data_IF_268309711257
#
_entry.id   IF_268309711257
#
_cell.length_a   1.000
_cell.length_b   1.000
_cell.length_c   1.000
_cell.angle_alpha   90.00
_cell.angle_beta   90.00
_cell.angle_gamma   90.00
#
_symmetry.space_group_name_H-M   'P 1'
#
loop_
_entity.id
_entity.type
_entity.pdbx_description
1 polymer ?
#
# COMPACT_ATOMS: atom_id res chain seq x y z
N UNK A 1 -20.15 -23.71 -0.09
CA UNK A 1 -20.70 -24.62 -0.14
C UNK A 1 -21.65 -25.49 -0.02
N UNK A 2 -21.76 -26.77 -0.51
CA UNK A 2 -23.08 -27.51 0.19
C UNK A 2 -23.08 -28.26 1.22
N UNK A 3 -23.62 -27.38 2.30
CA UNK A 3 -22.80 -28.25 3.86
C UNK A 3 -23.44 -29.65 4.14
N UNK A 4 -24.37 -30.15 3.05
CA UNK A 4 -25.05 -31.59 2.97
C UNK A 4 -23.82 -32.57 2.76
N UNK A 5 -22.67 -32.22 2.23
CA UNK A 5 -21.43 -33.06 1.63
C UNK A 5 -20.42 -33.47 2.52
N UNK A 6 -20.52 -32.56 4.03
CA UNK A 6 -19.44 -32.53 4.98
C UNK A 6 -19.74 -33.60 5.72
N UNK A 7 -20.41 -34.69 5.58
CA UNK A 7 -20.69 -36.18 6.24
C UNK A 7 -19.71 -36.84 5.04
N UNK A 8 -19.43 -36.80 3.90
CA UNK A 8 -18.89 -37.33 2.81
C UNK A 8 -17.55 -36.99 2.68
N UNK A 9 -16.90 -35.77 3.24
CA UNK A 9 -15.44 -35.54 3.53
C UNK A 9 -14.76 -36.24 4.40
N UNK A 10 -13.60 -36.73 3.72
CA UNK A 10 -12.68 -37.09 4.62
C UNK A 10 -11.46 -36.22 5.28
N UNK A 11 -12.19 -36.05 6.83
CA UNK A 11 -11.48 -35.25 7.80
C UNK A 11 -10.34 -35.29 8.18
N UNK A 12 -9.67 -36.98 8.02
CA UNK A 12 -8.71 -36.72 8.41
C UNK A 12 -7.60 -36.75 7.26
N UNK A 13 -7.78 -36.50 6.43
CA UNK A 13 -7.32 -36.10 4.78
C UNK A 13 -7.11 -34.57 5.39
N UNK A 14 -8.62 -33.80 5.04
CA UNK A 14 -8.20 -32.35 5.61
C UNK A 14 -7.13 -31.86 6.71
N UNK A 15 -7.28 -32.56 7.55
CA UNK A 15 -6.66 -32.39 8.83
C UNK A 15 -4.96 -32.57 8.61
N UNK A 16 -4.68 -33.81 7.64
CA UNK A 16 -3.16 -33.87 7.69
C UNK A 16 -2.78 -32.25 6.71
N UNK A 17 -3.57 -32.35 5.52
CA UNK A 17 -3.26 -31.28 4.68
C UNK A 17 -2.99 -30.06 5.44
N UNK A 18 -3.84 -29.64 6.49
CA UNK A 18 -3.76 -28.36 7.43
C UNK A 18 -2.45 -27.93 7.61
N UNK A 19 -2.22 -29.71 8.64
CA UNK A 19 -0.75 -30.16 9.22
C UNK A 19 0.34 -29.71 8.73
N UNK A 20 0.10 -30.35 7.58
CA UNK A 20 1.14 -30.21 6.48
C UNK A 20 1.51 -28.78 5.79
N UNK A 21 0.70 -28.02 5.68
CA UNK A 21 0.62 -26.63 5.60
C UNK A 21 1.43 -25.57 6.73
N UNK A 22 0.85 -26.11 7.42
CA UNK A 22 1.05 -25.51 9.00
C UNK A 22 2.61 -25.99 9.36
N UNK A 23 3.42 -26.58 9.38
CA UNK A 23 4.50 -27.04 8.73
C UNK A 23 5.78 -26.95 8.16
N UNK A 24 5.48 -26.51 6.78
CA UNK A 24 6.01 -26.16 5.56
C UNK A 24 6.17 -24.91 5.86
N UNK A 25 5.54 -23.88 6.84
CA UNK A 25 5.34 -22.73 7.35
C UNK A 25 6.47 -22.52 8.67
N UNK A 26 7.00 -23.31 8.83
CA UNK A 26 7.63 -23.40 10.73
C UNK A 26 6.43 -22.82 11.41
N UNK A 27 5.31 -23.08 11.71
CA UNK A 27 4.35 -22.18 12.45
C UNK A 27 3.75 -23.18 13.81
N UNK A 28 4.97 -23.77 14.25
CA UNK A 28 4.90 -24.87 15.35
C UNK A 28 4.08 -24.17 16.41
N UNK A 29 3.64 -22.59 17.12
CA UNK A 29 2.59 -22.38 17.35
C UNK A 29 1.44 -22.55 17.50
N UNK A 30 1.18 -22.97 16.29
CA UNK A 30 -0.72 -23.09 15.78
C UNK A 30 -1.37 -24.20 16.48
N UNK A 31 -1.96 -24.36 17.20
CA UNK A 31 -3.01 -25.71 17.72
C UNK A 31 -4.11 -25.89 16.65
N UNK A 32 -3.79 -27.03 16.14
CA UNK A 32 -5.22 -27.84 15.39
C UNK A 32 -5.21 -28.75 15.78
N UNK A 33 -6.83 -28.74 16.13
CA UNK A 33 -7.76 -29.64 16.70
C UNK A 33 -9.23 -30.40 15.74
N UNK A 34 -8.36 -31.62 15.50
CA UNK A 34 -9.66 -31.91 14.38
C UNK A 34 -10.96 -31.58 14.42
N UNK A 35 -11.91 -32.02 15.51
CA UNK A 35 -13.31 -31.63 15.93
C UNK A 35 -13.36 -30.09 16.03
N UNK A 36 -13.05 -29.21 16.56
CA UNK A 36 -12.52 -28.13 16.20
C UNK A 36 -12.48 -27.18 14.58
N UNK A 37 -11.92 -28.05 14.26
CA UNK A 37 -11.67 -27.49 12.61
C UNK A 37 -13.16 -28.23 11.57
N UNK A 38 -13.53 -29.10 12.03
CA UNK A 38 -15.15 -29.45 11.54
C UNK A 38 -16.18 -28.44 11.85
N UNK A 39 -16.46 -28.48 12.94
CA UNK A 39 -17.18 -27.39 13.73
C UNK A 39 -17.00 -25.69 13.05
N UNK A 40 -15.78 -25.72 12.68
CA UNK A 40 -15.61 -24.49 12.03
C UNK A 40 -15.77 -24.06 10.80
N UNK A 41 -15.88 -25.31 10.38
CA UNK A 41 -16.11 -25.18 8.60
C UNK A 41 -17.25 -25.26 7.90
N UNK A 42 -18.15 -26.06 9.35
CA UNK A 42 -19.45 -25.88 8.87
C UNK A 42 -20.29 -24.91 8.90
N UNK A 43 -19.71 -23.88 9.42
CA UNK A 43 -19.86 -22.92 9.73
C UNK A 43 -20.46 -22.11 8.15
N UNK A 44 -21.14 -20.86 7.36
CA UNK A 44 -21.02 -20.54 6.12
C UNK A 44 -20.74 -18.87 6.16
N UNK A 45 -20.40 -18.26 7.41
CA UNK A 45 -19.88 -17.01 7.49
C UNK A 45 -18.46 -16.50 6.99
N UNK A 46 -17.75 -17.80 7.64
CA UNK A 46 -16.14 -17.18 7.32
C UNK A 46 -15.59 -17.33 5.99
N UNK A 47 -16.57 -17.25 4.93
CA UNK A 47 -15.95 -17.46 3.38
C UNK A 47 -16.94 -16.56 2.42
N UNK A 48 -16.64 -16.35 1.56
CA UNK A 48 -17.73 -15.62 0.23
C UNK A 48 -17.12 -16.30 -0.85
N UNK A 49 -17.94 -17.19 -1.84
CA UNK A 49 -17.09 -17.86 -3.12
C UNK A 49 -18.02 -17.37 -4.42
N UNK A 50 -16.99 -17.07 -5.22
CA UNK A 50 -17.25 -16.43 -6.10
C UNK A 50 -16.80 -17.22 -7.50
N UNK A 51 -18.10 -18.04 -7.52
CA UNK A 51 -17.98 -19.66 -8.57
C UNK A 51 -19.49 -19.65 -9.05
N UNK A 52 -19.65 -20.05 -10.72
CA UNK A 52 -20.61 -20.49 -11.06
C UNK A 52 -21.40 -21.66 -10.27
N UNK A 53 -22.69 -21.19 -9.90
CA UNK A 53 -23.36 -22.70 -9.25
C UNK A 53 -23.14 -23.93 -10.09
N UNK A 54 -23.18 -23.85 -11.25
CA UNK A 54 -22.61 -24.90 -12.50
C UNK A 54 -21.72 -25.98 -11.73
N UNK A 55 -20.40 -25.20 -11.33
CA UNK A 55 -19.41 -25.81 -10.76
C UNK A 55 -19.51 -25.87 -9.53
N UNK A 56 -20.61 -25.62 -8.72
CA UNK A 56 -20.78 -27.01 -7.64
C UNK A 56 -21.85 -27.82 -7.25
N UNK A 57 -22.42 -28.05 -8.36
CA UNK A 57 -23.18 -29.36 -8.66
C UNK A 57 -23.06 -30.63 -8.68
N UNK A 58 -23.10 -31.35 -7.64
CA UNK A 58 -22.44 -32.69 -7.39
C UNK A 58 -23.48 -33.66 -8.15
N UNK A 59 -22.94 -34.16 -9.41
CA UNK A 59 -23.63 -34.78 -9.91
C UNK A 59 -22.92 -36.37 -10.30
N UNK A 60 -21.60 -36.44 -9.74
CA UNK A 60 -20.69 -37.78 -9.47
C UNK A 60 -19.62 -37.50 -8.56
N UNK A 61 -19.38 -38.46 -7.91
CA UNK A 61 -18.16 -38.86 -6.50
C UNK A 61 -17.05 -37.86 -6.57
N UNK A 62 -16.56 -37.87 -8.37
CA UNK A 62 -15.29 -36.84 -8.35
C UNK A 62 -15.93 -35.46 -7.56
N UNK A 63 -17.15 -34.91 -8.02
CA UNK A 63 -17.54 -33.44 -7.73
C UNK A 63 -17.75 -33.22 -5.68
N UNK A 64 -17.36 -34.71 -5.38
CA UNK A 64 -17.87 -34.74 -3.46
C UNK A 64 -15.79 -34.29 -3.56
N UNK A 65 -14.77 -35.03 -4.09
CA UNK A 65 -13.13 -34.82 -4.15
C UNK A 65 -13.20 -33.15 -4.54
N UNK A 66 -13.67 -32.85 -5.51
CA UNK A 66 -13.78 -31.49 -5.87
C UNK A 66 -13.99 -30.37 -4.83
N UNK A 67 -14.86 -30.75 -4.18
CA UNK A 67 -15.83 -29.63 -2.98
C UNK A 67 -14.86 -29.69 -2.08
N UNK A 68 -14.12 -31.13 -1.48
CA UNK A 68 -13.16 -31.31 -0.39
C UNK A 68 -12.25 -30.41 -0.79
N UNK A 69 -11.29 -30.27 -1.97
CA UNK A 69 -10.27 -29.85 -2.58
C UNK A 69 -10.59 -28.31 -2.27
N UNK A 70 -11.44 -27.78 -2.81
CA UNK A 70 -12.16 -26.39 -2.49
C UNK A 70 -12.24 -25.71 -1.19
N UNK A 71 -12.37 -26.26 -0.20
CA UNK A 71 -12.73 -26.66 1.43
C UNK A 71 -11.03 -26.47 2.13
N UNK A 72 -10.18 -27.52 1.53
CA UNK A 72 -8.93 -27.34 1.83
C UNK A 72 -8.30 -26.03 1.24
N UNK A 73 -8.24 -25.91 0.24
CA UNK A 73 -7.41 -24.22 -0.25
C UNK A 73 -8.50 -23.16 0.55
N UNK A 74 -9.61 -23.22 1.22
CA UNK A 74 -10.67 -22.13 1.60
C UNK A 74 -9.67 -22.76 3.25
N UNK A 75 -9.58 -23.45 3.99
CA UNK A 75 -8.88 -23.67 5.24
C UNK A 75 -7.85 -22.99 5.02
N UNK A 76 -6.99 -23.19 4.23
CA UNK A 76 -5.39 -22.82 4.36
C UNK A 76 -5.47 -21.26 4.21
N UNK A 77 -6.23 -20.75 2.56
CA UNK A 77 -6.02 -19.14 2.88
C UNK A 77 -6.37 -18.86 4.06
N UNK A 78 -7.37 -18.87 5.08
CA UNK A 78 -7.85 -18.96 6.10
C UNK A 78 -7.38 -19.07 6.86
N UNK A 79 -5.89 -20.25 7.19
CA UNK A 79 -5.43 -20.20 8.44
C UNK A 79 -3.96 -19.40 8.42
N UNK A 80 -3.54 -18.80 6.85
CA UNK A 80 -2.68 -18.07 6.62
C UNK A 80 -2.92 -16.91 6.94
N UNK A 81 -3.91 -16.25 6.66
CA UNK A 81 -4.98 -15.06 7.52
C UNK A 81 -4.81 -14.29 8.92
N UNK A 82 -5.40 -16.08 9.52
CA UNK A 82 -5.45 -15.96 10.99
C UNK A 82 -4.12 -15.83 11.44
N UNK A 83 -3.41 -16.62 11.16
CA UNK A 83 -1.99 -16.60 11.66
C UNK A 83 -1.44 -15.53 11.65
N UNK A 84 -1.19 -15.00 10.48
CA UNK A 84 -0.79 -13.61 9.96
C UNK A 84 -1.03 -12.57 10.74
N UNK A 85 -2.80 -12.26 11.06
CA UNK A 85 -3.44 -11.31 11.99
C UNK A 85 -3.27 -11.52 13.52
N UNK A 86 -2.82 -12.85 13.95
CA UNK A 86 -2.09 -13.19 15.15
C UNK A 86 -0.95 -12.57 15.27
N UNK A 87 -0.19 -12.98 14.49
CA UNK A 87 1.62 -12.84 14.60
C UNK A 87 1.65 -11.31 14.75
N UNK A 88 0.88 -10.65 13.67
CA UNK A 88 1.03 -9.12 13.50
C UNK A 88 0.25 -8.43 14.70
N UNK A 89 -0.77 -8.59 15.36
CA UNK A 89 -1.62 -8.13 16.39
C UNK A 89 -0.40 -8.48 17.69
N UNK A 90 0.78 -9.69 18.25
CA UNK A 90 2.10 -9.80 18.80
C UNK A 90 3.02 -8.54 18.33
N UNK A 91 3.33 -9.06 17.26
CA UNK A 91 4.63 -7.84 17.25
C UNK A 91 4.21 -6.73 17.47
N UNK A 92 3.38 -6.08 16.75
CA UNK A 92 2.90 -4.98 17.30
C UNK A 92 2.82 -4.14 18.54
N UNK A 93 3.17 -4.94 19.80
CA UNK A 93 3.29 -4.56 21.17
C UNK A 93 4.79 -4.37 21.07
N UNK A 94 5.82 -4.61 20.16
CA UNK A 94 6.82 -4.66 20.75
C UNK A 94 7.28 -3.95 19.61
N UNK A 95 6.74 -2.79 19.17
CA UNK A 95 6.85 -1.73 18.23
C UNK A 95 8.28 -0.77 18.88
N UNK A 96 9.34 -0.32 17.79
CA UNK A 96 10.35 0.71 18.97
C UNK A 96 10.51 2.23 18.03
N UNK A 97 10.58 2.79 18.11
CA UNK A 97 10.91 4.11 16.85
C UNK A 97 12.48 3.70 16.94
N UNK A 98 13.14 4.23 15.81
CA UNK A 98 14.18 3.56 15.98
C UNK A 98 14.61 5.00 14.44
N UNK A 99 15.90 5.21 15.27
CA UNK A 99 16.58 6.70 14.01
C UNK A 99 17.15 5.86 12.39
N UNK A 100 16.57 6.73 11.59
CA UNK A 100 17.00 6.08 9.95
C UNK A 100 17.56 7.07 9.43
N UNK A 101 18.42 6.91 9.21
CA UNK A 101 19.67 7.52 8.41
C UNK A 101 19.81 7.07 6.54
N UNK A 102 20.89 8.09 6.10
CA UNK A 102 21.23 7.48 4.73
C UNK A 102 21.25 6.16 4.78
N UNK A 103 22.05 5.43 5.55
CA UNK A 103 22.61 4.05 5.66
C UNK A 103 21.09 3.06 5.38
N UNK A 104 20.26 3.63 6.04
CA UNK A 104 19.63 2.47 5.88
C UNK A 104 18.51 1.79 4.60
N UNK A 105 18.46 0.20 5.19
CA UNK A 105 18.49 -0.59 3.37
C UNK A 105 17.32 -0.14 3.00
N UNK A 106 16.12 0.77 3.58
CA UNK A 106 15.27 1.55 3.16
C UNK A 106 14.97 2.49 2.21
N UNK A 107 16.15 3.39 2.24
CA UNK A 107 16.78 4.45 1.39
C UNK A 107 17.53 3.77 0.38
N UNK A 108 16.81 4.08 -0.91
CA UNK A 108 17.78 4.18 -2.22
C UNK A 108 18.83 4.72 -2.74
N UNK A 109 19.83 4.87 -2.91
CA UNK A 109 20.68 5.00 -2.92
C UNK A 109 20.76 6.03 -4.60
N UNK A 110 20.78 4.89 -5.54
CA UNK A 110 21.05 5.41 -6.53
C UNK A 110 20.00 4.93 -8.14
N UNK A 111 20.25 5.67 -9.34
CA UNK A 111 18.80 4.79 -10.03
C UNK A 111 19.63 3.78 -11.10
N UNK A 112 19.17 2.58 -11.16
CA UNK A 112 20.00 2.25 -12.35
C UNK A 112 19.43 1.56 -13.63
N UNK A 113 19.74 2.19 -14.55
CA UNK A 113 18.86 2.37 -15.91
C UNK A 113 20.77 1.26 -16.87
N UNK A 114 18.98 0.51 -17.53
CA UNK A 114 19.38 -0.43 -18.20
C UNK A 114 19.25 -0.23 -19.71
N UNK A 115 19.54 0.35 -20.45
CA UNK A 115 19.51 0.64 -22.26
C UNK A 115 19.71 -0.58 -23.03
N UNK A 116 19.32 -0.38 -24.20
CA UNK A 116 19.60 -1.41 -25.42
C UNK A 116 20.50 -0.76 -26.10
N UNK A 117 21.60 -1.60 -26.40
CA UNK A 117 22.53 -0.74 -27.54
C UNK A 117 21.74 -0.92 -28.99
N UNK A 118 21.27 -0.35 -28.98
CA UNK A 118 20.61 0.57 -30.64
C UNK A 118 20.45 1.86 -30.51
N UNK A 119 20.76 2.27 -31.66
CA UNK A 119 20.48 4.00 -31.45
C UNK A 119 19.69 4.60 -31.20
N UNK A 120 18.64 4.08 -30.74
CA UNK A 120 17.18 4.67 -30.23
C UNK A 120 17.58 4.13 -28.63
N UNK A 121 18.07 3.71 -27.95
CA UNK A 121 18.61 3.81 -26.59
C UNK A 121 19.42 4.59 -26.44
N UNK A 122 20.58 4.67 -27.15
CA UNK A 122 21.65 5.70 -27.08
C UNK A 122 20.99 7.12 -26.85
N UNK A 123 19.98 7.37 -27.88
CA UNK A 123 19.41 8.90 -27.71
C UNK A 123 18.89 9.02 -26.00
N UNK A 124 18.04 7.60 -25.33
CA UNK A 124 17.87 7.56 -23.91
C UNK A 124 18.88 7.80 -22.97
N UNK A 125 20.13 7.14 -23.46
CA UNK A 125 21.47 7.34 -22.88
C UNK A 125 22.03 9.07 -22.07
N UNK A 126 22.15 9.31 -23.75
CA UNK A 126 22.34 11.25 -23.63
C UNK A 126 21.24 12.18 -22.66
N UNK A 127 19.60 11.58 -23.06
CA UNK A 127 18.62 12.61 -22.41
C UNK A 127 18.81 12.31 -20.44
N UNK A 128 19.10 11.32 -20.29
CA UNK A 128 19.19 10.56 -19.27
C UNK A 128 20.77 11.20 -18.47
N UNK A 129 21.86 11.25 -19.37
CA UNK A 129 22.98 12.31 -18.78
C UNK A 129 23.20 13.47 -18.62
N UNK A 130 21.94 14.12 -19.41
CA UNK A 130 21.76 15.64 -19.13
C UNK A 130 20.94 15.60 -18.05
N UNK A 131 19.70 14.83 -17.88
CA UNK A 131 19.04 15.01 -16.37
C UNK A 131 19.90 14.95 -15.57
N UNK A 132 20.44 14.00 -15.76
CA UNK A 132 21.87 13.60 -14.30
C UNK A 132 22.80 15.13 -14.34
N UNK A 133 23.21 15.68 -15.38
CA UNK A 133 23.83 16.90 -15.27
C UNK A 133 22.81 18.11 -14.81
N UNK A 134 21.41 18.27 -15.09
CA UNK A 134 20.73 19.11 -14.30
C UNK A 134 20.82 18.69 -12.83
N UNK A 135 20.38 17.99 -12.37
CA UNK A 135 19.95 17.53 -10.98
C UNK A 135 21.57 17.54 -10.15
N UNK A 136 22.55 17.21 -10.56
CA UNK A 136 23.96 17.12 -9.61
C UNK A 136 24.15 18.62 -9.60
N UNK A 137 23.83 19.60 -11.09
CA UNK A 137 24.00 21.37 -10.78
C UNK A 137 22.88 21.62 -10.09
N UNK A 138 21.94 21.28 -9.63
CA UNK A 138 21.07 21.50 -8.90
C UNK A 138 20.23 22.91 -9.71
N UNK A 139 19.98 22.57 -10.85
CA UNK A 139 19.54 23.22 -12.00
C UNK A 139 18.02 22.86 -11.77
N UNK A 140 17.10 22.85 -11.29
CA UNK A 140 15.79 22.45 -10.65
C UNK A 140 14.65 22.78 -12.05
N UNK A 141 14.85 23.97 -12.41
CA UNK A 141 14.09 24.84 -13.46
C UNK A 141 14.29 24.10 -14.78
N UNK A 142 15.43 23.67 -14.93
CA UNK A 142 15.57 23.02 -16.20
C UNK A 142 15.46 21.34 -15.98
N UNK A 143 15.67 20.98 -14.95
CA UNK A 143 14.81 19.11 -14.87
C UNK A 143 13.58 19.64 -15.04
N UNK A 144 12.53 20.35 -14.88
CA UNK A 144 11.59 20.45 -15.02
C UNK A 144 11.38 20.70 -16.39
N UNK A 145 11.99 21.27 -17.02
CA UNK A 145 11.68 21.71 -18.40
C UNK A 145 12.32 20.86 -19.35
N UNK A 146 13.22 20.10 -19.05
CA UNK A 146 13.34 18.77 -19.51
C UNK A 146 12.43 17.22 -19.71
N UNK A 147 11.83 17.45 -18.87
CA UNK A 147 10.12 16.50 -19.17
C UNK A 147 9.36 17.71 -20.35
N UNK A 148 9.46 18.33 -20.46
CA UNK A 148 8.69 19.37 -21.63
C UNK A 148 9.17 19.10 -22.88
N UNK A 149 10.43 19.21 -22.88
CA UNK A 149 10.99 18.58 -24.21
C UNK A 149 11.20 17.04 -24.72
N UNK A 150 11.44 16.08 -23.93
CA UNK A 150 11.20 14.55 -24.03
C UNK A 150 10.03 14.29 -24.39
N UNK A 151 9.92 13.07 -25.66
CA UNK A 151 9.36 12.10 -26.04
C UNK A 151 8.51 11.84 -24.67
N UNK A 152 7.18 12.07 -23.89
CA UNK A 152 6.64 11.67 -23.14
C UNK A 152 6.56 10.11 -22.26
N UNK A 153 7.63 9.30 -22.73
CA UNK A 153 8.04 8.30 -22.11
C UNK A 153 8.95 8.15 -21.50
N UNK A 154 9.27 9.44 -20.45
CA UNK A 154 9.97 9.22 -19.40
C UNK A 154 10.06 10.97 -18.72
N UNK A 155 9.48 10.36 -17.57
CA UNK A 155 9.49 11.96 -16.92
C UNK A 155 9.68 11.54 -15.29
N UNK A 156 10.61 13.16 -15.18
CA UNK A 156 11.47 12.70 -13.93
C UNK A 156 10.57 14.52 -12.95
N UNK A 157 10.01 13.82 -11.85
CA UNK A 157 9.05 14.71 -11.39
C UNK A 157 10.12 14.80 -10.25
N UNK A 158 10.62 16.49 -9.87
CA UNK A 158 11.42 17.07 -8.91
C UNK A 158 10.87 18.01 -8.08
N UNK A 159 10.43 17.17 -6.76
CA UNK A 159 9.55 17.52 -5.54
C UNK A 159 11.21 17.45 -4.99
N UNK A 160 11.43 18.87 -4.39
CA UNK A 160 12.84 19.06 -3.74
C UNK A 160 12.68 18.08 -2.58
N UNK A 161 11.62 18.31 -1.39
CA UNK A 161 11.48 18.01 -0.34
C UNK A 161 11.26 16.04 -0.28
N UNK A 162 10.70 15.65 -1.57
CA UNK A 162 10.67 14.42 -1.37
C UNK A 162 12.79 13.61 -0.94
N UNK A 163 12.40 12.52 -0.54
CA UNK A 163 13.88 12.25 0.18
C UNK A 163 14.67 11.02 -0.68
N UNK A 164 13.80 10.66 -1.97
CA UNK A 164 14.63 10.48 -2.88
C UNK A 164 14.46 10.75 -4.32
N UNK A 165 15.63 11.27 -4.86
CA UNK A 165 15.09 12.29 -6.06
C UNK A 165 15.80 12.04 -7.36
N UNK A 166 15.47 12.73 -8.50
CA UNK A 166 14.16 12.84 -8.86
C UNK A 166 13.29 11.75 -8.71
N UNK A 167 11.91 11.88 -8.25
CA UNK A 167 10.51 10.55 -8.90
C UNK A 167 11.12 10.39 -10.36
N UNK A 168 11.04 9.08 -10.81
CA UNK A 168 11.04 8.32 -12.36
C UNK A 168 9.62 8.18 -12.52
N UNK A 169 9.17 8.26 -13.72
CA UNK A 169 8.13 7.46 -14.12
C UNK A 169 8.21 6.91 -15.56
N UNK A 170 7.99 6.08 -16.46
CA UNK A 170 8.26 5.34 -17.68
C UNK A 170 7.03 5.26 -18.01
N UNK A 171 6.44 5.14 -19.15
CA UNK A 171 5.55 4.58 -20.03
C UNK A 171 5.46 3.35 -20.54
N UNK A 172 4.50 2.85 -19.54
CA UNK A 172 4.08 1.50 -19.64
C UNK A 172 3.77 0.84 -21.35
N UNK A 173 5.20 0.38 -21.50
CA UNK A 173 5.57 0.28 -22.99
C UNK A 173 6.59 -0.91 -23.24
N UNK A 174 6.30 -1.73 -23.20
CA UNK A 174 7.83 -2.58 -23.37
C UNK A 174 8.53 -3.05 -24.75
N UNK A 175 8.16 -2.09 -25.73
CA UNK A 175 9.26 -1.80 -26.86
C UNK A 175 9.91 -0.43 -26.01
N UNK A 176 10.43 0.02 -25.56
CA UNK A 176 10.53 0.95 -24.88
C UNK A 176 12.47 0.37 -24.49
N UNK A 177 13.26 0.92 -25.02
CA UNK A 177 14.44 0.01 -25.00
C UNK A 177 15.09 0.47 -23.71
N UNK A 178 14.32 1.29 -22.40
CA UNK A 178 15.35 1.19 -21.30
C UNK A 178 14.10 0.95 -20.12
N UNK A 179 14.80 0.22 -19.16
CA UNK A 179 14.34 -0.01 -17.66
C UNK A 179 15.13 0.31 -16.79
N UNK A 180 14.44 0.64 -15.33
CA UNK A 180 14.94 0.90 -14.09
C UNK A 180 14.87 0.18 -13.11
N UNK A 181 15.60 0.54 -12.16
CA UNK A 181 15.71 0.25 -10.82
C UNK A 181 15.85 1.36 -10.06
N UNK A 182 14.92 1.51 -8.83
CA UNK A 182 14.19 0.97 -8.52
C UNK A 182 12.88 0.93 -9.53
N UNK A 183 11.78 0.51 -8.83
CA UNK A 183 10.62 0.49 -10.41
C UNK A 183 10.12 1.70 -10.59
N UNK A 184 9.90 2.30 -11.59
CA UNK A 184 8.87 3.64 -12.16
C UNK A 184 7.82 3.59 -11.13
N UNK A 185 7.78 5.11 -11.43
CA UNK A 185 5.95 5.47 -10.34
C UNK A 185 5.20 5.27 -11.91
N UNK A 186 4.29 4.35 -12.13
CA UNK A 186 3.71 4.15 -13.12
C UNK A 186 2.05 4.38 -12.75
N UNK A 187 1.45 4.00 -11.68
CA UNK A 187 0.09 4.53 -11.33
C UNK A 187 -0.32 5.77 -11.63
N UNK A 188 -1.32 6.17 -11.85
CA UNK A 188 -1.44 7.60 -11.94
C UNK A 188 -2.07 8.23 -10.95
N UNK A 189 -3.06 7.44 -9.82
CA UNK A 189 -2.63 8.59 -9.01
C UNK A 189 -1.88 8.81 -7.97
N UNK A 190 -0.40 7.56 -8.15
CA UNK A 190 0.23 8.52 -7.73
C UNK A 190 1.32 9.50 -8.09
N UNK A 191 0.86 9.82 -9.20
CA UNK A 191 2.16 10.35 -10.01
C UNK A 191 1.24 11.64 -9.96
N UNK A 192 -0.37 11.73 -10.00
CA UNK A 192 -1.49 12.77 -9.46
C UNK A 192 -1.04 13.09 -7.91
N UNK A 193 -0.98 12.39 -6.78
CA UNK A 193 -0.43 13.15 -5.64
C UNK A 193 0.75 14.08 -5.77
N UNK A 194 1.66 13.39 -6.00
CA UNK A 194 2.93 13.92 -5.84
C UNK A 194 3.47 15.18 -6.97
N UNK A 195 2.67 15.22 -8.22
CA UNK A 195 2.36 16.69 -8.81
C UNK A 195 1.58 17.31 -8.38
N UNK A 196 0.39 17.34 -7.49
CA UNK A 196 -0.47 18.21 -6.96
C UNK A 196 0.33 19.14 -6.03
N UNK A 197 1.47 18.03 -5.24
CA UNK A 197 2.46 18.02 -3.97
C UNK A 197 3.38 18.95 -4.37
N UNK A 198 3.90 18.72 -5.35
CA UNK A 198 4.63 19.70 -6.25
C UNK A 198 4.35 20.88 -6.54
N UNK A 199 3.29 20.75 -7.31
CA UNK A 199 2.82 22.55 -7.45
C UNK A 199 2.52 23.35 -6.61
N UNK A 200 1.26 22.43 -5.01
CA UNK A 200 1.44 23.37 -3.92
C UNK A 200 2.50 23.54 -2.97
N UNK A 201 3.90 22.84 -3.45
CA UNK A 201 5.37 23.63 -3.27
C UNK A 201 5.55 24.49 -4.14
N UNK A 202 5.85 24.80 -5.24
CA UNK A 202 5.99 25.64 -6.40
C UNK A 202 5.09 26.65 -6.21
N UNK A 203 3.86 26.73 -5.56
CA UNK A 203 3.11 28.01 -5.64
C UNK A 203 3.12 28.32 -4.41
N UNK A 204 3.98 28.26 -3.03
CA UNK A 204 4.00 28.95 -2.19
C UNK A 204 2.95 28.02 -1.18
N UNK A 205 1.64 27.47 -1.48
CA UNK A 205 0.64 27.42 -0.98
C UNK A 205 0.88 26.08 0.61
N UNK A 206 2.10 25.52 -0.28
CA UNK A 206 2.34 23.91 1.03
C UNK A 206 2.68 25.11 2.30
N UNK A 207 3.97 25.93 1.91
CA UNK A 207 4.05 26.53 3.13
C UNK A 207 3.43 27.47 3.72
N UNK A 208 2.34 27.81 3.14
CA UNK A 208 1.06 28.82 3.45
C UNK A 208 0.34 27.65 4.47
N UNK A 209 -0.14 26.17 4.36
CA UNK A 209 -0.34 25.48 4.98
C UNK A 209 0.33 24.90 6.49
N UNK A 210 1.59 24.88 6.57
CA UNK A 210 2.59 24.21 7.07
C UNK A 210 2.71 25.36 8.24
N UNK A 211 3.30 26.72 7.96
CA UNK A 211 4.09 27.77 8.66
C UNK A 211 5.48 27.19 8.81
N UNK A 212 6.06 27.18 9.43
CA UNK A 212 7.87 26.83 9.68
C UNK A 212 7.96 25.43 9.58
N UNK A 213 6.94 25.20 9.55
CA UNK A 213 7.24 23.48 8.95
C UNK A 213 8.10 23.13 8.58
N UNK A 214 9.26 21.87 8.46
CA UNK A 214 9.43 21.20 7.06
C UNK A 214 8.74 19.84 6.79
N UNK A 215 8.78 19.95 5.73
CA UNK A 215 7.50 18.63 5.07
C UNK A 215 8.66 17.77 4.37
N UNK A 216 8.65 16.41 4.09
CA UNK A 216 9.01 15.52 3.36
C UNK A 216 8.81 14.05 3.32
N UNK A 217 8.62 14.12 1.80
CA UNK A 217 7.85 13.06 0.91
C UNK A 217 8.62 11.50 0.71
N UNK A 218 8.41 10.64 0.83
CA UNK A 218 8.77 9.51 0.84
C UNK A 218 8.00 8.09 -0.45
N UNK A 219 8.34 7.77 -1.08
CA UNK A 219 7.80 6.49 -1.73
C UNK A 219 8.35 5.48 -0.83
N UNK A 220 7.17 4.59 -0.48
CA UNK A 220 7.46 3.64 0.62
C UNK A 220 8.16 2.53 -0.71
N UNK A 221 9.06 1.46 -0.19
CA UNK A 221 9.59 0.54 -0.97
C UNK A 221 8.44 -0.62 -1.21
N UNK A 222 8.13 -1.37 -1.90
CA UNK A 222 6.57 -2.43 -2.22
C UNK A 222 6.72 -3.55 -1.50
N UNK A 223 8.08 -3.82 -0.35
CA UNK A 223 7.87 -4.79 0.25
C UNK A 223 8.07 -4.18 1.86
N UNK A 224 7.82 -4.79 2.98
CA UNK A 224 7.85 -5.34 4.56
C UNK A 224 9.40 -5.70 4.75
N UNK A 225 10.17 -5.77 3.44
CA UNK A 225 11.36 -6.45 3.99
C UNK A 225 12.39 -4.89 3.66
N UNK A 226 11.89 -3.69 2.54
CA UNK A 226 12.61 -2.90 2.36
C UNK A 226 11.93 -1.89 2.85
N UNK A 227 10.73 -1.66 3.36
CA UNK A 227 10.30 -0.02 3.24
C UNK A 227 10.36 0.14 4.73
N UNK A 228 9.68 1.67 4.95
CA UNK A 228 9.69 1.99 6.23
C UNK A 228 8.43 1.89 6.59
N UNK A 229 8.10 1.48 7.87
CA UNK A 229 6.33 1.41 8.20
C UNK A 229 6.52 0.04 8.99
N UNK A 230 5.28 0.05 9.91
CA UNK A 230 4.77 -1.04 10.63
C UNK A 230 3.95 -1.85 9.46
N UNK A 231 4.29 -3.26 9.36
CA UNK A 231 3.16 -4.27 8.68
C UNK A 231 1.86 -3.85 9.22
N UNK A 232 1.05 -2.66 9.24
CA UNK A 232 -0.32 -2.37 10.05
C UNK A 232 -0.87 -4.07 9.63
N UNK A 233 -2.44 -4.16 10.21
CA UNK A 233 -3.19 -5.70 10.22
C UNK A 233 -3.84 -5.48 9.19
N UNK A 234 -3.68 -6.92 8.50
CA UNK A 234 -4.21 -7.19 7.05
C UNK A 234 -3.11 -6.68 5.97
N UNK A 235 -1.85 -6.76 6.16
CA UNK A 235 -1.35 -6.61 5.36
C UNK A 235 -1.07 -5.45 4.11
N UNK A 236 -1.73 -4.49 5.20
CA UNK A 236 -1.46 -2.81 4.24
C UNK A 236 -0.33 -1.88 4.06
N UNK A 237 0.00 -1.96 3.24
CA UNK A 237 1.30 -1.03 2.95
C UNK A 237 1.18 0.23 2.07
N UNK A 238 1.46 1.41 2.95
CA UNK A 238 1.22 2.57 2.09
C UNK A 238 1.84 2.98 0.88
N UNK A 239 1.50 3.85 -0.21
CA UNK A 239 2.37 3.82 -1.15
C UNK A 239 3.29 5.37 -0.74
N UNK A 240 3.23 6.33 0.06
CA UNK A 240 4.03 7.03 0.80
C UNK A 240 3.86 7.71 1.86
N UNK A 241 4.67 7.64 2.51
CA UNK A 241 5.93 8.30 3.53
C UNK A 241 5.39 10.15 3.74
N UNK A 242 4.18 10.75 4.30
CA UNK A 242 4.61 12.26 4.53
C UNK A 242 5.06 12.35 5.71
N UNK A 243 6.65 13.48 5.90
CA UNK A 243 6.65 13.35 7.24
C UNK A 243 6.48 15.01 7.71
N UNK A 244 5.85 15.44 8.78
CA UNK A 244 5.75 17.09 8.92
C UNK A 244 6.89 17.36 9.75
N UNK A 245 7.60 18.23 10.36
CA UNK A 245 8.57 18.02 11.41
C UNK A 245 8.30 20.05 12.00
N UNK A 246 8.15 19.84 13.07
CA UNK A 246 8.52 21.25 13.69
C UNK A 246 9.63 21.07 14.46
N UNK A 247 10.75 22.13 13.97
CA UNK A 247 12.03 22.24 15.07
C UNK A 247 11.78 23.12 15.89
N UNK A 248 11.07 24.13 16.22
CA UNK A 248 10.91 24.80 17.33
C UNK A 248 10.01 24.17 18.56
N UNK A 249 8.94 23.22 18.41
CA UNK A 249 8.52 22.10 18.95
C UNK A 249 8.92 20.96 19.86
N UNK A 250 9.35 20.26 18.25
CA UNK A 250 10.46 18.44 18.63
C UNK A 250 9.07 18.07 18.26
N UNK A 251 8.03 18.49 17.92
CA UNK A 251 6.46 17.49 16.96
C UNK A 251 6.63 17.29 15.76
N UNK A 252 6.80 15.83 15.71
CA UNK A 252 6.66 15.33 14.16
C UNK A 252 5.24 14.79 14.03
N UNK A 253 4.92 14.80 12.74
CA UNK A 253 3.92 14.13 11.86
C UNK A 253 4.05 13.14 10.87
N UNK A 254 4.43 11.68 11.39
CA UNK A 254 4.35 10.58 10.20
C UNK A 254 3.22 10.26 9.85
N UNK A 255 2.66 10.72 8.35
CA UNK A 255 1.31 10.41 7.51
C UNK A 255 1.91 9.26 6.53
N UNK A 256 1.19 8.21 6.91
CA UNK A 256 0.85 7.22 6.06
C UNK A 256 -0.16 7.46 5.23
N UNK A 257 0.09 7.47 3.40
CA UNK A 257 -0.58 7.93 2.03
C UNK A 257 -0.65 6.78 1.49
N UNK A 258 -1.85 6.64 0.61
CA UNK A 258 -2.07 5.54 -0.55
C UNK A 258 -3.74 5.91 -0.98
N UNK A 259 -2.99 6.57 -2.33
CA UNK A 259 -3.92 6.91 -3.60
C UNK A 259 -4.46 5.80 -4.18
N UNK A 260 -5.77 4.86 -3.66
CA UNK A 260 -6.42 4.10 -4.46
C UNK A 260 -7.81 4.05 -4.85
N UNK A 261 -8.28 3.69 -5.71
CA UNK A 261 -9.85 3.23 -6.47
C UNK A 261 -10.08 2.20 -4.99
N UNK A 262 -11.84 2.70 -4.40
CA UNK A 262 -11.77 2.27 -3.43
C UNK A 262 -13.32 1.61 -4.01
N UNK A 263 -14.15 1.90 -5.00
CA UNK A 263 -15.43 1.55 -5.83
C UNK A 263 -15.93 0.40 -5.21
N UNK A 264 -14.78 -0.75 -4.98
CA UNK A 264 -15.63 -2.19 -4.77
C UNK A 264 -15.31 -2.45 -3.13
N UNK A 265 -14.42 -1.81 -2.32
CA UNK A 265 -14.30 -1.98 -1.23
C UNK A 265 -15.59 -2.02 -0.47
N UNK A 266 -15.60 -2.92 0.66
CA UNK A 266 -16.74 -3.20 1.83
C UNK A 266 -16.22 -2.17 2.62
N UNK A 267 -17.34 -1.14 3.49
CA UNK A 267 -17.46 -0.47 4.57
C UNK A 267 -16.73 -1.11 5.86
N UNK A 268 -16.63 -2.34 5.74
CA UNK A 268 -15.80 -3.31 6.89
C UNK A 268 -14.51 -3.47 6.31
N UNK A 269 -14.14 -3.09 5.22
CA UNK A 269 -12.81 -3.26 4.76
C UNK A 269 -11.41 -3.11 5.73
N UNK A 270 -10.43 -3.79 6.17
CA UNK A 270 -9.60 -3.29 7.09
C UNK A 270 -9.06 -2.10 7.01
N UNK A 271 -9.01 -2.14 5.57
CA UNK A 271 -8.42 -0.82 5.20
C UNK A 271 -8.65 0.38 5.70
N UNK A 272 -10.61 0.43 5.81
CA UNK A 272 -10.83 1.31 6.42
C UNK A 272 -10.83 1.44 8.23
N UNK A 273 -10.16 0.49 9.03
CA UNK A 273 -9.53 0.46 10.23
C UNK A 273 -8.79 1.45 10.47
N UNK A 274 -7.54 1.26 9.23
CA UNK A 274 -6.10 1.57 10.03
C UNK A 274 -5.88 2.78 10.09
N UNK A 275 -6.43 3.92 10.12
CA UNK A 275 -6.54 5.16 11.25
C UNK A 275 -6.68 4.99 12.60
N UNK A 276 -7.33 4.06 12.58
CA UNK A 276 -8.19 3.94 14.34
C UNK A 276 -6.60 2.70 15.07
N UNK A 277 -6.56 2.19 14.14
CA UNK A 277 -5.61 0.82 14.34
C UNK A 277 -4.18 1.66 14.43
N UNK A 278 -4.02 2.79 13.66
CA UNK A 278 -2.18 3.45 13.98
C UNK A 278 -2.49 4.15 15.04
N UNK A 279 -3.92 5.17 15.94
CA UNK A 279 -3.64 5.85 16.81
C UNK A 279 -3.73 4.86 17.80
N UNK A 280 -4.39 3.49 17.74
CA UNK A 280 -4.22 2.12 18.87
C UNK A 280 -2.65 2.09 19.15
N UNK A 281 -1.92 2.20 17.75
CA UNK A 281 -0.28 1.71 18.36
C UNK A 281 0.37 2.68 18.28
N UNK A 282 0.20 4.21 18.06
CA UNK A 282 0.93 5.24 18.81
C UNK A 282 0.77 5.04 20.24
N UNK A 283 -0.37 4.96 20.71
CA UNK A 283 -0.86 4.85 22.18
C UNK A 283 -0.34 3.70 23.02
N UNK A 284 -0.36 2.45 22.13
CA UNK A 284 0.01 1.60 23.04
C UNK A 284 1.84 1.41 23.05
N UNK A 285 1.95 1.86 22.03
CA UNK A 285 4.00 1.83 21.81
C UNK A 285 4.41 3.04 23.02
N UNK A 286 3.35 3.94 23.49
CA UNK A 286 4.35 5.27 23.42
C UNK A 286 4.84 5.94 22.53
N UNK A 287 4.99 6.12 21.02
CA UNK A 287 5.27 6.80 20.22
C UNK A 287 6.01 8.01 20.43
N UNK A 288 6.52 8.70 20.41
CA UNK A 288 6.79 9.92 20.63
C UNK A 288 6.50 11.04 18.96
N UNK A 289 5.87 10.17 18.13
CA UNK A 289 5.66 10.69 16.99
C UNK A 289 3.97 10.67 16.30
N UNK A 290 3.07 11.87 16.37
CA UNK A 290 1.94 11.84 15.98
C UNK A 290 1.69 10.88 14.44
N UNK A 291 1.41 10.07 14.48
CA UNK A 291 1.48 8.89 13.32
C UNK A 291 -0.27 9.08 12.66
N UNK A 292 -0.60 9.21 11.33
CA UNK A 292 -1.67 9.29 11.05
C UNK A 292 -1.48 8.53 9.46
N UNK A 293 -2.92 7.97 9.56
CA UNK A 293 -2.99 7.42 7.61
C UNK A 293 -4.27 7.98 7.00
N UNK A 294 -3.95 8.32 5.76
CA UNK A 294 -5.09 8.21 4.98
C UNK A 294 -5.30 8.15 3.70
N UNK A 295 -6.71 7.28 3.30
CA UNK A 295 -7.01 6.85 2.12
C UNK A 295 -7.13 7.85 0.55
N UNK A 296 -6.39 8.14 -0.20
CA UNK A 296 -6.74 8.85 -0.91
C UNK A 296 -7.69 8.78 -2.30
N UNK A 297 -8.35 8.47 -2.01
CA UNK A 297 -9.83 8.10 -3.45
C UNK A 297 -9.80 8.54 -4.54
N UNK A 298 -9.38 8.00 -5.20
CA UNK A 298 -9.07 8.19 -6.81
C UNK A 298 -11.13 7.86 -7.31
N UNK A 299 -11.77 7.01 -6.67
CA UNK A 299 -13.02 6.66 -6.89
C UNK A 299 -13.93 8.01 -6.54
N UNK A 300 -14.93 8.49 -7.12
CA UNK A 300 -16.02 9.90 -6.55
C UNK A 300 -16.54 9.24 -5.89
N UNK A 301 -16.92 9.68 -4.99
CA UNK A 301 -18.11 9.00 -3.82
C UNK A 301 -19.26 8.84 -4.22
N UNK A 302 -19.96 9.39 -5.28
CA UNK A 302 -20.82 9.39 -6.26
C UNK A 302 -20.59 7.78 -7.02
N UNK A 303 -19.79 7.76 -7.58
CA UNK A 303 -19.33 6.38 -8.12
C UNK A 303 -19.14 5.24 -7.23
N UNK A 304 -18.97 5.42 -5.56
CA UNK A 304 -19.35 4.69 -4.77
C UNK A 304 -20.36 4.37 -3.63
N UNK A 305 -21.18 3.32 -4.42
CA UNK A 305 -22.70 3.67 -3.28
C UNK A 305 -22.49 3.27 -1.97
N UNK A 306 -21.63 2.06 -2.07
CA UNK A 306 -21.61 1.96 -0.50
C UNK A 306 -21.10 2.43 0.55
N UNK A 307 -20.21 4.58 -0.43
CA UNK A 307 -19.64 5.43 0.70
C UNK A 307 -20.72 6.44 0.64
N UNK A 308 -21.81 6.74 -0.23
CA UNK A 308 -23.00 7.06 -0.01
C UNK A 308 -23.88 7.39 0.97
N UNK A 309 -23.69 5.94 1.54
CA UNK A 309 -24.42 6.69 3.33
C UNK A 309 -23.71 6.92 4.23
N UNK A 310 -22.54 7.13 4.17
CA UNK A 310 -22.05 8.13 5.00
C UNK A 310 -21.58 9.43 4.40
N UNK A 311 -21.95 10.25 5.76
CA UNK A 311 -21.56 11.78 5.49
C UNK A 311 -20.10 12.20 5.60
N UNK A 312 -19.93 13.38 5.35
CA UNK A 312 -18.38 13.69 4.93
C UNK A 312 -17.86 13.90 6.13
N UNK A 313 -18.58 13.93 7.51
CA UNK A 313 -17.25 14.00 8.85
C UNK A 313 -17.19 12.48 9.05
N UNK A 314 -18.20 11.35 8.99
CA UNK A 314 -17.83 10.22 8.91
C UNK A 314 -16.59 9.63 7.73
N UNK A 315 -16.78 10.12 6.71
CA UNK A 315 -15.70 9.89 6.11
C UNK A 315 -14.42 10.60 6.33
N UNK A 316 -14.02 11.98 6.93
CA UNK A 316 -13.07 12.63 7.24
C UNK A 316 -12.72 11.38 8.52
N UNK A 317 -13.48 11.15 9.44
CA UNK A 317 -13.23 10.73 10.65
C UNK A 317 -12.84 9.44 10.45
N UNK A 318 -13.23 8.59 9.23
CA UNK A 318 -12.24 7.45 8.39
C UNK A 318 -10.77 7.59 7.71
N UNK A 319 -10.69 8.65 7.60
CA UNK A 319 -9.21 9.40 6.82
C UNK A 319 -9.35 9.41 5.70
N UNK A 320 -10.65 9.35 4.78
CA UNK A 320 -10.88 9.11 3.80
C UNK A 320 -11.13 10.75 2.65
N UNK A 321 -10.16 11.00 1.71
CA UNK A 321 -10.23 12.01 1.21
C UNK A 321 -10.48 11.69 -0.10
N UNK A 322 -10.89 12.57 -0.81
CA UNK A 322 -11.64 12.19 -2.49
C UNK A 322 -10.53 13.65 -3.30
N UNK A 323 -9.36 12.90 -4.20
CA UNK A 323 -8.67 13.58 -5.03
C UNK A 323 -9.03 14.43 -5.87
N UNK A 324 -10.66 13.76 -6.67
CA UNK A 324 -11.34 15.30 -7.35
C UNK A 324 -11.76 16.25 -6.96
N UNK A 325 -11.76 16.51 -5.53
CA UNK A 325 -12.04 18.08 -4.81
C UNK A 325 -10.75 18.85 -4.81
N UNK A 326 -11.10 19.61 -5.58
CA UNK A 326 -10.28 20.56 -5.44
C UNK A 326 -8.80 20.82 -4.74
N UNK A 327 -9.62 21.16 -3.41
CA UNK A 327 -8.66 21.23 -2.05
C UNK A 327 -8.18 20.12 -1.39
N UNK A 328 -8.62 18.63 -1.82
CA UNK A 328 -8.03 17.50 -0.89
C UNK A 328 -6.44 17.92 -0.21
N UNK A 329 -5.95 18.26 -0.75
CA UNK A 329 -4.44 18.03 -0.18
C UNK A 329 -4.39 19.25 0.55
N UNK A 330 -5.04 20.15 0.66
CA UNK A 330 -5.87 21.67 1.90
C UNK A 330 -6.07 20.71 3.08
N UNK A 331 -6.61 19.96 3.00
CA UNK A 331 -7.85 19.21 3.80
C UNK A 331 -6.92 18.07 4.50
N UNK A 332 -6.57 17.68 3.63
CA UNK A 332 -4.87 16.30 4.23
C UNK A 332 -4.17 17.10 5.32
N UNK A 333 -2.98 18.33 4.73
CA UNK A 333 -2.31 19.33 5.68
C UNK A 333 -2.92 19.94 7.26
N UNK A 334 -4.11 20.45 6.67
CA UNK A 334 -5.03 20.50 8.24
C UNK A 334 -5.04 19.21 8.92
N UNK A 335 -5.60 18.47 8.24
CA UNK A 335 -5.78 16.94 9.01
C UNK A 335 -4.88 16.52 9.90
N UNK A 336 -3.70 16.65 9.06
CA UNK A 336 -2.37 15.78 9.18
C UNK A 336 -1.53 16.74 10.61
N UNK A 337 -1.28 17.93 10.86
CA UNK A 337 -1.57 18.87 11.71
C UNK A 337 -2.63 18.90 12.72
N UNK A 338 -3.75 18.53 12.68
CA UNK A 338 -4.37 18.65 13.70
C UNK A 338 -4.41 17.71 14.90
N UNK A 339 -4.49 16.14 14.21
CA UNK A 339 -3.78 15.10 15.42
C UNK A 339 -2.23 15.43 15.52
#
# INVERSE_FOLDING_TARGET
>A
MNASLFDLFDWDAIYLQLLDYKLKRTWSNLALDKHRLRQFAQKNDWYTLYIPASALAVKQFSDVLYQQSLLIQLLCLYTDAFYQRLKAAYEGQFYETTWVDEKNGSMQDEYQFKIDNTDDGKVYEQKLQQLKGFIEAAQFAKAQQWNKTNDNNITAICFEPHLYYPIMTILKDDSLPVKMQPLAMNEDSEIRFVHDLQQAYDNGKLQEWIGDKDIYLLRNAANKAKGLGFALAGNFYPDFLLWVADKETDKQWLTFIDPKGIRNMSLNDPKFGLANEIKKLEKDCAIDITLNSFILSITNKKDAPHLQTLSDEELRERHILFMEDNNYLKQLVALVLKY
#
